data_IF_586984297713
#
_entry.id   IF_586984297713
#
_cell.length_a   1.000
_cell.length_b   1.000
_cell.length_c   1.000
_cell.angle_alpha   90.00
_cell.angle_beta   90.00
_cell.angle_gamma   90.00
#
_symmetry.space_group_name_H-M   'P 1'
#
loop_
_entity.id
_entity.type
_entity.pdbx_description
1 polymer ?
#
# COMPACT_ATOMS: atom_id res chain seq x y z
N UNK A 1 12.18 -0.43 26.83
CA UNK A 1 12.00 0.33 26.09
C UNK A 1 10.74 0.18 24.72
N UNK A 2 10.05 0.40 23.93
CA UNK A 2 9.37 0.67 23.20
C UNK A 2 10.04 -0.13 21.73
N UNK A 3 11.08 0.18 21.51
CA UNK A 3 11.72 -0.28 20.24
C UNK A 3 13.62 -0.18 20.87
N UNK A 4 13.83 -1.13 20.57
CA UNK A 4 15.52 -1.43 20.38
C UNK A 4 15.95 -2.43 18.81
N UNK A 5 16.29 -1.53 18.04
CA UNK A 5 16.68 -1.86 16.53
C UNK A 5 17.91 -2.30 16.26
N UNK A 6 18.36 -3.20 16.11
CA UNK A 6 19.59 -3.71 15.38
C UNK A 6 19.77 -4.05 13.68
N UNK A 7 20.55 -3.30 13.31
CA UNK A 7 20.52 -3.77 11.43
C UNK A 7 22.01 -4.36 11.28
N UNK A 8 21.63 -5.20 10.52
CA UNK A 8 22.79 -5.96 9.54
C UNK A 8 22.74 -5.54 8.58
N UNK A 9 23.94 -5.22 8.01
CA UNK A 9 24.31 -4.88 6.43
C UNK A 9 24.97 -6.16 5.27
N UNK A 10 24.97 -6.01 4.17
CA UNK A 10 26.05 -6.71 3.23
C UNK A 10 27.31 -5.57 3.47
N UNK A 11 28.11 -6.11 2.21
CA UNK A 11 29.29 -5.37 2.02
C UNK A 11 28.95 -4.40 1.14
N UNK A 12 28.11 -4.04 0.79
CA UNK A 12 28.02 -3.00 -0.03
C UNK A 12 27.02 -1.99 0.36
N UNK A 13 26.10 -2.41 2.14
CA UNK A 13 25.44 -1.09 2.68
C UNK A 13 24.18 -1.33 2.37
N UNK A 14 23.45 -2.72 1.99
CA UNK A 14 22.40 -2.77 2.04
C UNK A 14 21.77 -3.55 3.24
N UNK A 15 20.42 -3.14 3.87
CA UNK A 15 20.17 -3.57 4.66
C UNK A 15 19.86 -5.67 4.89
N UNK A 16 20.27 -6.17 5.31
CA UNK A 16 20.04 -7.85 5.23
C UNK A 16 19.27 -8.68 6.20
N UNK A 17 19.34 -7.68 7.53
CA UNK A 17 18.80 -8.03 8.81
C UNK A 17 18.12 -6.66 9.71
N UNK A 18 17.06 -6.59 10.25
CA UNK A 18 16.51 -5.77 11.24
C UNK A 18 15.84 -6.46 12.61
N UNK A 19 16.22 -6.38 13.63
CA UNK A 19 15.94 -6.62 14.16
C UNK A 19 15.37 -6.40 15.89
N UNK A 20 14.53 -6.31 16.32
CA UNK A 20 14.27 -5.50 17.81
C UNK A 20 13.99 -6.50 18.52
N UNK A 21 15.27 -6.14 19.55
CA UNK A 21 15.63 -6.90 20.66
C UNK A 21 14.49 -5.91 21.67
N UNK A 22 13.94 -5.34 21.67
CA UNK A 22 12.71 -5.00 22.63
C UNK A 22 11.73 -5.78 22.42
N UNK A 23 11.09 -6.76 21.44
CA UNK A 23 10.16 -7.45 21.34
C UNK A 23 10.23 -8.94 21.64
N UNK A 24 9.52 -9.72 21.90
CA UNK A 24 9.86 -11.40 22.53
C UNK A 24 9.70 -12.11 21.39
N UNK A 25 9.98 -12.88 21.18
CA UNK A 25 9.86 -14.02 20.12
C UNK A 25 8.77 -14.98 20.50
N UNK A 26 7.69 -14.52 19.68
CA UNK A 26 6.58 -15.57 19.99
C UNK A 26 6.05 -17.27 19.30
N UNK A 27 5.78 -17.90 20.38
CA UNK A 27 5.34 -19.06 19.99
C UNK A 27 4.05 -19.34 19.42
N UNK A 28 3.65 -19.64 17.84
CA UNK A 28 2.27 -19.95 17.59
C UNK A 28 2.07 -20.77 16.29
N UNK A 29 1.28 -21.63 16.57
CA UNK A 29 0.95 -22.38 15.61
C UNK A 29 2.00 -23.74 15.59
N UNK A 30 3.07 -24.06 16.29
CA UNK A 30 3.89 -24.40 16.35
C UNK A 30 4.73 -23.51 15.32
N UNK A 31 5.19 -22.45 15.20
CA UNK A 31 6.33 -22.05 14.62
C UNK A 31 6.45 -21.25 15.74
N UNK A 32 8.17 -20.71 15.57
CA UNK A 32 8.51 -19.59 16.28
C UNK A 32 8.46 -18.46 15.17
N UNK A 33 8.37 -17.16 16.17
CA UNK A 33 7.94 -16.20 15.31
C UNK A 33 9.32 -14.47 16.18
N UNK A 34 10.45 -15.17 15.32
CA UNK A 34 11.15 -14.18 15.84
C UNK A 34 10.88 -12.68 15.77
N UNK A 35 11.33 -11.17 16.02
CA UNK A 35 11.54 -10.29 16.26
C UNK A 35 12.21 -9.40 14.91
N UNK A 36 12.63 -10.26 13.98
CA UNK A 36 13.48 -10.15 13.08
C UNK A 36 12.24 -9.73 11.63
N UNK A 37 13.11 -8.92 10.95
CA UNK A 37 12.86 -8.72 9.56
C UNK A 37 14.31 -9.61 8.58
N UNK A 38 14.36 -10.37 7.22
CA UNK A 38 15.69 -10.99 6.45
C UNK A 38 15.12 -10.34 5.27
N UNK A 39 16.34 -9.76 4.27
CA UNK A 39 16.34 -9.61 3.11
C UNK A 39 17.37 -10.10 2.64
N UNK A 40 17.11 -10.23 1.44
CA UNK A 40 17.91 -11.14 0.10
C UNK A 40 18.06 -9.82 -0.84
N UNK A 41 19.10 -9.39 -1.52
CA UNK A 41 19.26 -8.97 -2.90
C UNK A 41 19.63 -9.73 -3.90
N UNK A 42 19.23 -9.02 -5.36
CA UNK A 42 19.90 -9.67 -6.57
C UNK A 42 21.41 -9.69 -7.19
N UNK A 43 22.22 -9.30 -7.86
CA UNK A 43 23.65 -8.54 -8.36
C UNK A 43 23.63 -7.61 -8.58
N UNK A 44 22.26 -6.43 -8.80
CA UNK A 44 22.11 -5.00 -9.05
C UNK A 44 21.09 -4.92 -7.65
N UNK A 45 21.02 -4.72 -6.59
CA UNK A 45 21.01 -4.47 -5.47
C UNK A 45 19.39 -4.65 -5.68
N UNK A 46 18.45 -5.06 -6.13
CA UNK A 46 17.23 -5.10 -6.08
C UNK A 46 16.70 -6.52 -5.19
N UNK A 47 15.74 -5.54 -3.64
CA UNK A 47 15.05 -7.03 -3.30
C UNK A 47 14.46 -7.89 -4.04
N UNK A 48 15.11 -9.32 -3.64
CA UNK A 48 14.00 -10.44 -4.52
C UNK A 48 13.54 -11.20 -3.54
N UNK A 49 14.09 -10.98 -1.92
CA UNK A 49 13.01 -11.68 -1.30
C UNK A 49 12.94 -10.96 0.16
N UNK A 50 11.65 -11.23 1.06
CA UNK A 50 12.06 -10.36 2.16
C UNK A 50 10.90 -11.51 2.90
N UNK A 51 11.58 -11.61 4.50
CA UNK A 51 10.84 -12.68 5.69
C UNK A 51 10.54 -11.77 6.60
N UNK A 52 9.46 -11.62 7.16
CA UNK A 52 8.94 -10.93 8.25
C UNK A 52 8.23 -11.50 9.22
N UNK A 53 7.35 -11.30 10.12
CA UNK A 53 6.54 -11.44 11.41
C UNK A 53 4.98 -10.53 10.59
N UNK A 54 3.78 -11.36 10.86
CA UNK A 54 2.28 -10.39 10.19
C UNK A 54 1.77 -10.81 11.79
N UNK A 55 0.97 -10.13 11.67
CA UNK A 55 -0.47 -10.37 12.78
C UNK A 55 -1.21 -11.30 11.74
N UNK A 56 -2.12 -12.81 12.32
CA UNK A 56 -2.54 -13.10 11.96
C UNK A 56 -3.95 -12.19 11.15
N UNK A 57 -4.83 -12.10 9.95
CA UNK A 57 -5.33 -11.88 9.58
C UNK A 57 -6.44 -12.31 9.60
N UNK A 58 -7.89 -11.62 9.21
CA UNK A 58 -9.05 -12.59 9.33
C UNK A 58 -9.31 -13.49 8.97
N UNK A 59 -10.53 -14.41 9.45
CA UNK A 59 -10.31 -15.68 9.15
C UNK A 59 -11.40 -15.94 8.21
N UNK A 60 -10.88 -14.65 7.10
CA UNK A 60 -10.97 -15.52 5.87
C UNK A 60 -9.67 -14.24 4.87
N UNK A 61 -9.26 -15.30 4.26
CA UNK A 61 -7.97 -15.01 3.67
C UNK A 61 -8.37 -14.43 2.27
N UNK A 62 -9.62 -14.13 2.56
CA UNK A 62 -9.83 -13.07 1.39
C UNK A 62 -9.37 -12.23 1.09
N UNK A 63 -8.48 -12.33 0.23
CA UNK A 63 -7.36 -11.40 -0.62
C UNK A 63 -7.71 -10.21 -0.49
N UNK A 64 -7.66 -9.10 0.62
CA UNK A 64 -7.86 -7.42 -0.16
C UNK A 64 -6.61 -7.11 -0.44
N UNK A 65 -7.18 -6.06 -1.23
CA UNK A 65 -5.70 -4.90 -1.36
C UNK A 65 -4.99 -4.57 -0.62
N UNK A 66 -3.89 -4.52 -0.97
CA UNK A 66 -2.65 -3.66 0.45
C UNK A 66 -2.92 -2.69 0.96
N UNK A 67 -4.09 -1.81 0.03
CA UNK A 67 -4.39 -0.83 0.61
C UNK A 67 -5.89 -1.04 1.88
N UNK A 68 -6.36 -2.06 1.53
CA UNK A 68 -7.20 -2.40 2.50
C UNK A 68 -6.83 -3.23 3.78
N UNK A 69 -5.44 -3.13 4.16
CA UNK A 69 -5.05 -3.58 5.50
C UNK A 69 -5.28 -2.76 6.82
N UNK A 70 -4.96 -1.32 6.43
CA UNK A 70 -5.21 -0.62 7.33
C UNK A 70 -6.61 -0.32 7.67
N UNK A 71 -7.60 -1.32 6.97
CA UNK A 71 -9.50 -1.65 7.39
C UNK A 71 -9.73 -2.48 8.03
N UNK A 72 -9.12 -3.43 7.45
CA UNK A 72 -9.29 -5.03 8.51
C UNK A 72 -9.22 -5.21 9.82
N UNK A 73 -10.35 -5.78 10.37
CA UNK A 73 -10.29 -5.75 11.79
C UNK A 73 -9.16 -6.93 12.46
N UNK A 74 -8.81 -6.90 12.87
CA UNK A 74 -7.66 -8.05 13.51
C UNK A 74 -8.90 -9.25 13.85
N UNK A 75 -8.67 -10.27 13.69
CA UNK A 75 -9.32 -11.41 14.23
C UNK A 75 -9.31 -11.86 15.40
N UNK A 76 -8.30 -11.52 16.21
CA UNK A 76 -8.02 -11.51 17.14
C UNK A 76 -7.20 -10.20 17.69
N UNK A 77 -7.62 -9.47 17.85
CA UNK A 77 -7.19 -7.59 18.25
C UNK A 77 -6.72 -7.76 19.61
N UNK A 78 -7.42 -8.16 20.58
CA UNK A 78 -6.55 -8.92 21.91
C UNK A 78 -5.71 -9.78 21.98
N UNK A 79 -5.23 -10.90 20.81
CA UNK A 79 -4.21 -11.84 21.37
C UNK A 79 -3.13 -10.96 20.08
N UNK A 80 -1.91 -10.80 21.16
CA UNK A 80 -0.67 -9.98 20.44
C UNK A 80 0.02 -11.38 20.15
N UNK A 81 -0.31 -12.45 20.43
CA UNK A 81 0.66 -13.88 20.03
C UNK A 81 0.19 -13.89 18.96
N UNK A 82 -0.77 -14.11 18.50
CA UNK A 82 -1.05 -14.51 16.94
C UNK A 82 -0.42 -13.56 15.84
N UNK A 83 0.70 -14.28 15.70
CA UNK A 83 1.50 -13.61 14.67
C UNK A 83 2.04 -14.83 14.14
N UNK A 84 2.70 -14.82 12.59
CA UNK A 84 3.14 -15.52 11.61
C UNK A 84 3.97 -14.94 11.25
N UNK A 85 4.90 -15.67 10.84
CA UNK A 85 6.16 -15.67 9.53
C UNK A 85 5.30 -15.19 8.01
N UNK A 86 6.16 -14.31 7.52
CA UNK A 86 5.39 -14.41 6.04
C UNK A 86 7.19 -14.59 5.51
N UNK A 87 6.98 -14.97 3.69
CA UNK A 87 7.60 -14.65 2.76
C UNK A 87 7.49 -13.94 2.20
N UNK A 88 7.83 -13.07 1.32
CA UNK A 88 7.32 -11.93 0.31
C UNK A 88 8.78 -12.10 -1.01
N UNK A 89 8.57 -12.46 -2.21
CA UNK A 89 8.98 -12.62 -3.29
C UNK A 89 8.66 -11.87 -4.75
N UNK A 90 9.89 -11.13 -4.88
CA UNK A 90 9.89 -10.08 -5.84
C UNK A 90 10.20 -10.65 -7.51
N UNK A 91 9.89 -10.61 -8.64
CA UNK A 91 10.18 -10.59 -9.85
C UNK A 91 10.02 -9.03 -10.26
N UNK A 92 11.00 -8.65 -10.88
CA UNK A 92 11.57 -7.89 -11.73
C UNK A 92 11.47 -8.01 -13.64
N UNK A 93 11.12 -6.76 -14.31
CA UNK A 93 11.63 -6.43 -15.47
C UNK A 93 12.89 -6.17 -16.04
N UNK A 94 13.18 -6.29 -16.73
CA UNK A 94 14.55 -5.42 -17.21
C UNK A 94 15.00 -3.78 -16.88
N UNK A 95 13.49 -3.16 -16.69
CA UNK A 95 13.83 -1.56 -16.44
C UNK A 95 13.70 -1.74 -14.85
N UNK A 96 13.33 -2.61 -14.34
CA UNK A 96 13.12 -2.65 -12.74
C UNK A 96 11.83 -2.40 -12.08
N UNK A 97 11.05 -2.85 -12.88
CA UNK A 97 9.57 -2.66 -12.23
C UNK A 97 9.20 -3.96 -11.60
N UNK A 98 8.57 -3.73 -10.75
CA UNK A 98 8.12 -5.21 -10.61
C UNK A 98 7.16 -5.82 -11.13
N UNK A 99 6.99 -6.96 -11.66
CA UNK A 99 6.00 -8.06 -12.47
C UNK A 99 5.58 -8.78 -11.73
N UNK A 100 5.59 -9.51 -10.82
CA UNK A 100 5.47 -10.05 -9.91
C UNK A 100 5.88 -10.04 -8.61
N UNK A 101 4.48 -9.84 -7.43
CA UNK A 101 4.86 -10.33 -5.78
C UNK A 101 3.77 -11.09 -5.35
N UNK A 102 4.63 -12.37 -5.12
CA UNK A 102 4.49 -13.25 -4.30
C UNK A 102 4.15 -13.42 -2.77
N UNK A 103 3.20 -12.79 -1.91
CA UNK A 103 3.64 -13.17 -0.69
C UNK A 103 2.75 -14.30 -0.17
N UNK A 104 3.52 -15.53 0.64
CA UNK A 104 3.02 -16.68 1.88
C UNK A 104 3.51 -16.74 2.75
N UNK A 105 2.61 -16.90 3.56
CA UNK A 105 2.56 -17.37 5.02
C UNK A 105 2.65 -18.95 5.06
N UNK A 106 2.72 -19.48 6.50
CA UNK A 106 3.14 -20.81 6.93
C UNK A 106 1.50 -20.93 7.10
N UNK A 107 0.65 -21.93 6.94
CA UNK A 107 -0.41 -22.24 7.29
C UNK A 107 -1.08 -22.30 8.50
N UNK A 108 -2.13 -22.34 9.23
CA UNK A 108 -2.74 -22.72 10.28
C UNK A 108 -2.84 -24.40 9.67
N UNK A 109 -2.77 -25.31 9.82
CA UNK A 109 -3.20 -26.81 10.14
C UNK A 109 -2.97 -27.54 8.42
N UNK A 110 -1.58 -27.49 8.22
CA UNK A 110 -1.42 -27.42 6.80
C UNK A 110 -1.47 -27.44 5.40
N UNK A 111 -2.22 -26.41 5.48
CA UNK A 111 -3.10 -25.78 4.21
C UNK A 111 -1.95 -24.15 3.86
N UNK A 112 -1.43 -24.36 2.77
CA UNK A 112 -0.23 -23.25 2.53
C UNK A 112 -1.22 -21.86 2.43
N UNK A 113 -0.93 -21.30 2.60
CA UNK A 113 -1.75 -19.66 2.49
C UNK A 113 -0.78 -18.36 1.75
N UNK A 114 -1.20 -17.54 1.03
CA UNK A 114 -0.82 -16.56 0.59
C UNK A 114 -1.48 -15.77 -0.67
N UNK A 115 -0.81 -14.96 -1.73
CA UNK A 115 -1.68 -14.26 -2.40
C UNK A 115 -0.18 -14.09 -3.54
N UNK A 116 -0.63 -13.90 -4.31
CA UNK A 116 0.09 -13.46 -5.72
C UNK A 116 -0.32 -12.08 -6.36
N UNK A 117 -0.01 -10.85 -6.68
CA UNK A 117 -0.18 -9.75 -7.30
C UNK A 117 0.79 -9.59 -8.63
N UNK A 118 0.09 -9.74 -9.55
CA UNK A 118 0.89 -8.95 -10.78
C UNK A 118 0.88 -8.04 -11.04
N UNK A 119 1.44 -7.48 -12.16
CA UNK A 119 2.01 -5.88 -12.71
C UNK A 119 2.00 -5.90 -14.11
N UNK A 120 1.23 -5.18 -14.92
CA UNK A 120 1.41 -5.00 -16.31
C UNK A 120 1.37 -3.34 -16.79
N UNK A 121 2.26 -3.21 -17.27
CA UNK A 121 3.39 -1.81 -17.79
C UNK A 121 2.47 -1.54 -19.30
N UNK A 122 2.70 -0.60 -19.78
CA UNK A 122 2.01 -0.45 -21.09
C UNK A 122 2.47 -0.54 -21.88
N UNK A 123 4.14 -0.82 -21.83
CA UNK A 123 5.25 -1.56 -23.21
C UNK A 123 4.84 -3.07 -23.19
N UNK A 124 4.20 -3.88 -22.06
CA UNK A 124 3.45 -4.95 -22.14
C UNK A 124 2.65 -5.25 -23.06
N UNK A 125 1.86 -3.84 -23.26
CA UNK A 125 0.51 -4.32 -24.41
C UNK A 125 0.90 -3.99 -25.47
N UNK A 126 1.65 -3.11 -25.93
CA UNK A 126 2.37 -2.72 -27.01
C UNK A 126 3.99 -2.00 -27.13
N UNK A 127 4.75 -2.64 -27.78
CA UNK A 127 5.86 -2.42 -27.62
C UNK A 127 6.80 -1.30 -28.26
N UNK A 128 5.57 -0.69 -28.77
CA UNK A 128 5.89 0.57 -29.68
C UNK A 128 5.52 1.64 -28.34
N UNK A 129 4.92 1.30 -27.36
CA UNK A 129 4.35 2.41 -26.39
C UNK A 129 5.71 2.51 -25.34
N UNK A 130 6.59 3.38 -25.78
CA UNK A 130 7.93 3.10 -24.74
C UNK A 130 7.57 4.04 -23.09
N UNK A 131 6.03 3.92 -23.23
CA UNK A 131 6.23 4.39 -21.44
C UNK A 131 6.10 3.55 -20.61
N UNK A 132 6.62 3.78 -19.10
CA UNK A 132 7.21 3.04 -17.93
C UNK A 132 5.71 3.06 -17.30
N UNK A 133 4.30 2.94 -17.78
CA UNK A 133 3.23 3.44 -17.32
C UNK A 133 2.80 2.07 -16.91
N UNK A 134 2.26 2.20 -15.37
CA UNK A 134 1.39 0.89 -14.86
C UNK A 134 0.05 0.77 -15.13
N UNK A 135 -0.45 -0.23 -16.09
CA UNK A 135 -1.85 0.14 -16.82
C UNK A 135 -2.83 -0.83 -15.94
N UNK A 136 -2.39 -1.93 -15.24
CA UNK A 136 -3.03 -2.89 -14.54
C UNK A 136 -2.49 -3.54 -13.74
N UNK A 137 -2.75 -3.84 -12.33
CA UNK A 137 -2.58 -4.86 -11.47
C UNK A 137 -3.87 -6.50 -10.85
N UNK A 138 -3.14 -7.11 -10.71
CA UNK A 138 -3.95 -8.22 -10.79
C UNK A 138 -5.23 -8.08 -9.14
N UNK A 139 -6.14 -8.24 -9.22
CA UNK A 139 -6.95 -8.36 -8.08
C UNK A 139 -7.13 -9.30 -7.59
N UNK A 140 -7.34 -9.87 -6.46
CA UNK A 140 -8.07 -11.49 -6.09
C UNK A 140 -9.34 -12.05 -7.22
N UNK A 141 -9.18 -13.19 -7.38
CA UNK A 141 -9.56 -13.82 -8.36
C UNK A 141 -9.55 -13.86 -9.69
N UNK A 142 -8.40 -12.57 -10.09
CA UNK A 142 -7.78 -12.56 -11.60
C UNK A 142 -7.26 -13.64 -12.37
N UNK A 143 -7.52 -13.75 -13.23
CA UNK A 143 -6.85 -15.31 -14.06
C UNK A 143 -4.92 -14.74 -13.78
N UNK A 144 -4.48 -15.52 -13.87
CA UNK A 144 -2.79 -15.57 -14.05
C UNK A 144 -2.73 -15.19 -15.90
N UNK A 145 -1.92 -14.35 -15.77
CA UNK A 145 -1.39 -13.40 -16.91
C UNK A 145 -2.26 -12.60 -17.55
N UNK A 146 -3.31 -12.21 -16.11
CA UNK A 146 -4.87 -11.29 -17.61
C UNK A 146 -5.81 -11.68 -18.25
N UNK A 147 -7.23 -11.12 -18.13
CA UNK A 147 -6.76 -9.44 -18.05
C UNK A 147 -6.97 -9.30 -16.60
N UNK A 148 -6.32 -8.29 -15.94
CA UNK A 148 -6.66 -8.15 -15.03
C UNK A 148 -7.37 -6.57 -14.69
N UNK A 149 -8.31 -6.94 -13.18
CA UNK A 149 -9.27 -5.94 -13.38
C UNK A 149 -9.20 -4.72 -12.47
N UNK A 150 -7.52 -4.37 -11.36
CA UNK A 150 -7.31 -3.10 -11.06
C UNK A 150 -6.81 -2.46 -12.65
N UNK A 151 -7.38 -1.50 -12.84
CA UNK A 151 -6.78 -0.60 -13.61
C UNK A 151 -6.76 0.74 -13.64
N UNK A 152 -5.64 1.33 -14.36
CA UNK A 152 -4.96 2.42 -14.29
C UNK A 152 -5.20 3.32 -15.45
N UNK A 153 -5.21 4.60 -15.52
CA UNK A 153 -5.34 5.70 -16.60
C UNK A 153 -4.53 6.79 -16.16
N UNK A 154 -4.07 7.40 -17.80
CA UNK A 154 -3.36 8.69 -17.39
C UNK A 154 -3.82 9.71 -17.99
N UNK A 155 -3.85 11.00 -18.14
CA UNK A 155 -3.69 12.04 -18.86
C UNK A 155 -2.88 12.00 -19.74
N UNK A 156 -3.09 13.27 -20.46
CA UNK A 156 -1.51 13.65 -21.79
C UNK A 156 -0.60 14.07 -21.15
N UNK A 157 -0.28 14.81 -19.56
CA UNK A 157 0.62 15.14 -19.03
C UNK A 157 1.22 14.57 -18.07
N UNK A 158 0.67 12.98 -17.96
CA UNK A 158 1.00 11.49 -17.44
C UNK A 158 0.80 11.39 -16.01
N UNK A 159 0.07 12.64 -15.53
CA UNK A 159 -0.41 12.01 -14.44
C UNK A 159 -1.88 11.18 -14.04
N UNK A 160 -1.62 10.70 -12.90
CA UNK A 160 -2.91 9.25 -12.56
C UNK A 160 -4.22 10.14 -12.52
N UNK A 161 -5.01 9.36 -13.99
CA UNK A 161 -6.45 9.73 -13.58
C UNK A 161 -7.38 9.27 -13.09
N UNK A 162 -7.03 8.01 -12.84
CA UNK A 162 -7.78 6.69 -12.44
C UNK A 162 -6.76 5.74 -11.63
N UNK A 163 -7.64 5.04 -10.49
CA UNK A 163 -6.49 4.08 -10.31
C UNK A 163 -7.61 3.08 -9.56
N UNK A 164 -7.67 1.72 -9.59
CA UNK A 164 -8.73 0.64 -8.72
C UNK A 164 -9.80 1.48 -7.73
N UNK A 165 -9.25 1.98 -6.57
CA UNK A 165 -10.11 2.39 -5.32
C UNK A 165 -10.32 4.44 -5.54
N UNK A 166 -9.72 4.60 -6.51
CA UNK A 166 -10.44 6.14 -6.72
C UNK A 166 -10.51 6.17 -8.40
N UNK A 167 -11.77 6.56 -8.65
CA UNK A 167 -12.56 6.23 -9.90
C UNK A 167 -12.04 7.61 -10.81
N UNK A 168 -11.67 8.54 -10.66
CA UNK A 168 -11.65 9.91 -10.99
C UNK A 168 -10.85 10.58 -10.09
N UNK A 169 -9.81 11.36 -11.02
CA UNK A 169 -8.42 12.66 -10.39
C UNK A 169 -8.11 13.51 -10.94
N UNK A 170 -8.58 14.92 -10.75
CA UNK A 170 -8.42 15.51 -11.52
C UNK A 170 -7.10 16.74 -11.26
N UNK A 171 -6.37 17.47 -12.24
CA UNK A 171 -5.27 17.86 -12.06
C UNK A 171 -5.24 19.04 -12.10
N UNK A 172 -4.68 20.28 -11.98
CA UNK A 172 -4.87 21.23 -12.73
C UNK A 172 -3.44 21.85 -13.82
N UNK A 173 -3.79 23.02 -14.13
CA UNK A 173 -1.92 22.85 -14.76
C UNK A 173 -0.76 23.30 -14.11
N UNK A 174 -0.57 23.18 -13.20
CA UNK A 174 0.70 22.72 -12.47
C UNK A 174 0.53 21.27 -12.08
N UNK A 175 -0.03 20.62 -12.30
CA UNK A 175 0.16 19.36 -12.24
C UNK A 175 0.00 19.03 -10.70
N UNK A 176 -0.67 19.50 -10.00
CA UNK A 176 -1.54 19.38 -8.34
C UNK A 176 -2.04 18.87 -8.62
N UNK A 177 -2.69 17.60 -8.18
CA UNK A 177 -4.04 17.13 -8.10
C UNK A 177 -5.02 18.01 -7.37
N UNK A 178 -6.00 18.07 -8.19
CA UNK A 178 -7.08 19.29 -7.38
C UNK A 178 -7.86 18.84 -7.05
N UNK A 179 -8.96 17.24 -7.38
CA UNK A 179 -10.10 17.17 -7.01
C UNK A 179 -9.33 15.39 -7.31
N UNK A 180 -10.50 14.73 -6.39
CA UNK A 180 -10.37 13.20 -6.08
C UNK A 180 -11.99 12.68 -6.10
N UNK A 181 -12.32 11.82 -6.80
CA UNK A 181 -13.94 10.78 -6.10
C UNK A 181 -13.40 9.89 -5.90
N UNK A 182 -13.78 9.68 -4.48
CA UNK A 182 -13.58 8.78 -2.74
C UNK A 182 -14.72 7.76 -2.71
N UNK A 183 -15.78 7.79 -4.08
CA UNK A 183 -16.44 6.74 -4.42
C UNK A 183 -17.93 7.28 -3.10
N UNK A 184 -18.68 6.35 -2.20
CA UNK A 184 -19.04 6.33 -1.30
C UNK A 184 -18.13 7.78 -0.16
N UNK A 185 -17.25 7.70 -0.15
CA UNK A 185 -16.87 8.70 0.73
C UNK A 185 -16.83 9.87 0.74
N UNK A 186 -17.36 10.62 -0.92
CA UNK A 186 -17.83 12.09 -1.10
C UNK A 186 -16.56 12.27 -2.50
N UNK A 187 -16.22 13.51 -2.37
CA UNK A 187 -15.07 14.09 -3.25
C UNK A 187 -14.41 14.82 -2.06
N UNK A 188 -13.45 14.61 -2.44
CA UNK A 188 -11.90 15.25 -2.21
C UNK A 188 -11.45 16.46 -2.54
N UNK A 189 -11.40 17.99 -2.47
CA UNK A 189 -10.96 18.86 -3.16
C UNK A 189 -9.41 19.10 -2.58
N UNK A 190 -8.66 19.98 -2.92
CA UNK A 190 -7.33 20.38 -2.90
C UNK A 190 -6.77 21.48 -3.18
N UNK A 191 -6.51 22.74 -2.20
CA UNK A 191 -5.90 24.02 -2.94
C UNK A 191 -4.43 23.96 -2.47
N UNK A 192 -3.70 24.79 -3.54
CA UNK A 192 -2.43 24.63 -3.25
C UNK A 192 -2.11 26.32 -2.69
N UNK A 193 -0.84 26.38 -2.68
CA UNK A 193 -0.37 27.91 -2.39
C UNK A 193 0.81 28.08 -3.87
N UNK A 194 1.13 29.25 -3.87
CA UNK A 194 2.25 29.89 -5.01
C UNK A 194 3.51 28.40 -4.87
N UNK A 195 4.16 28.21 -3.64
CA UNK A 195 5.19 27.56 -3.82
C UNK A 195 5.03 25.69 -3.81
N UNK A 196 3.60 25.92 -3.90
CA UNK A 196 2.95 24.18 -4.48
C UNK A 196 2.70 23.63 -3.19
N UNK A 197 3.09 24.10 -2.30
CA UNK A 197 2.31 23.19 -0.53
C UNK A 197 0.79 23.62 -0.69
N UNK A 198 0.22 22.37 -0.27
CA UNK A 198 -0.97 22.23 -0.05
C UNK A 198 -1.22 23.02 1.44
N UNK A 199 -2.26 23.93 0.98
CA UNK A 199 -3.22 24.83 2.07
C UNK A 199 -4.11 24.29 2.80
N UNK A 200 -4.87 23.68 1.87
CA UNK A 200 -6.25 22.87 2.15
C UNK A 200 -6.78 21.75 1.63
N UNK A 201 -7.21 20.93 2.81
CA UNK A 201 -7.51 19.38 1.85
C UNK A 201 -9.69 20.07 2.45
N UNK A 202 -10.08 19.67 1.72
CA UNK A 202 -12.14 19.15 2.21
C UNK A 202 -12.28 17.76 1.43
N UNK A 203 -13.41 17.38 2.43
CA UNK A 203 -14.19 16.27 2.08
C UNK A 203 -15.56 16.72 1.87
N UNK A 204 -16.33 16.92 0.93
CA UNK A 204 -17.46 16.99 0.35
C UNK A 204 -18.31 15.74 0.43
N UNK A 205 -19.72 15.69 1.12
CA UNK A 205 -20.58 14.32 0.77
C UNK A 205 -22.11 14.38 0.56
N UNK A 206 -22.11 14.54 -0.40
CA UNK A 206 -23.58 14.79 -0.68
C UNK A 206 -23.89 16.44 -0.65
N UNK A 207 -22.97 17.10 -1.60
CA UNK A 207 -22.47 18.37 -1.65
C UNK A 207 -22.62 19.28 -0.25
N UNK A 208 -22.23 18.83 1.04
CA UNK A 208 -22.15 18.58 2.52
C UNK A 208 -20.81 18.95 2.38
N UNK A 209 -19.93 20.17 3.36
CA UNK A 209 -18.90 19.94 3.92
C UNK A 209 -18.64 18.84 4.91
N UNK A 210 -18.27 17.91 5.12
CA UNK A 210 -17.82 17.50 6.29
C UNK A 210 -16.46 16.92 6.92
N UNK A 211 -15.32 17.12 6.92
CA UNK A 211 -13.97 17.08 6.99
C UNK A 211 -13.42 18.24 6.07
N UNK A 212 -12.22 19.13 7.13
CA UNK A 212 -12.07 20.15 6.19
C UNK A 212 -10.52 19.66 6.86
N UNK A 213 -9.08 20.26 6.44
CA UNK A 213 -7.97 19.99 6.73
C UNK A 213 -7.12 21.92 6.36
N UNK A 214 -6.98 22.55 7.53
CA UNK A 214 -6.01 23.72 6.64
C UNK A 214 -4.57 23.26 7.34
N UNK A 215 -3.71 24.02 6.59
CA UNK A 215 -2.15 24.11 6.80
C UNK A 215 -1.59 25.43 6.53
N UNK A 216 -0.99 25.75 7.91
CA UNK A 216 -0.47 26.79 8.49
C UNK A 216 0.71 26.80 8.61
N UNK A 217 1.81 26.17 7.94
CA UNK A 217 3.27 25.75 7.84
C UNK A 217 3.52 24.45 8.96
N UNK A 218 3.85 24.23 10.29
CA UNK A 218 3.93 23.42 11.14
C UNK A 218 2.73 23.04 11.97
N UNK A 219 1.82 23.69 11.23
CA UNK A 219 0.12 23.88 11.93
C UNK A 219 -0.63 23.26 11.38
N UNK A 220 -1.33 22.35 11.33
CA UNK A 220 -2.74 21.59 11.32
C UNK A 220 -4.08 22.02 11.82
N UNK A 221 -4.84 22.43 11.31
CA UNK A 221 -6.56 22.71 11.46
C UNK A 221 -7.10 21.42 11.05
N UNK A 222 -7.64 21.02 11.99
CA UNK A 222 -8.84 19.36 11.19
C UNK A 222 -10.15 20.28 12.30
N UNK A 223 -11.00 20.17 11.25
CA UNK A 223 -12.40 20.33 11.35
C UNK A 223 -13.27 19.34 10.93
N UNK A 224 -14.42 18.63 11.67
CA UNK A 224 -15.17 18.08 11.58
C UNK A 224 -16.81 18.73 11.49
N UNK A 225 -17.76 18.74 10.33
CA UNK A 225 -19.06 19.59 10.65
C UNK A 225 -20.08 18.00 10.27
N UNK A 226 -20.90 18.03 11.56
CA UNK A 226 -22.24 17.05 11.84
C UNK A 226 -23.37 17.82 11.09
N UNK A 227 -24.06 17.26 10.70
CA UNK A 227 -25.20 17.21 9.80
C UNK A 227 -26.34 17.99 10.71
N UNK A 228 -26.35 19.11 10.54
CA UNK A 228 -27.10 20.26 11.27
C UNK A 228 -26.75 21.07 12.83
N UNK A 229 -25.18 21.32 12.74
CA UNK A 229 -25.00 21.91 13.70
C UNK A 229 -24.18 23.00 12.95
N UNK A 230 -23.99 24.53 13.32
CA UNK A 230 -23.07 25.48 12.86
C UNK A 230 -21.98 25.03 14.15
N UNK A 231 -21.58 24.30 14.52
CA UNK A 231 -21.24 24.44 15.59
C UNK A 231 -19.41 23.83 15.18
N UNK A 232 -18.50 24.72 15.35
CA UNK A 232 -17.10 24.61 15.06
C UNK A 232 -16.33 23.64 15.81
#
# INVERSE_FOLDING_TARGET
GLQNLNYHYDPVGNITQIRDDAQQTHYFNNAVVKPENLYEYDAIYQLIRAKGRELTGGVNDAVRTHTDLDFVPLPHPNNLDAVRNYTEEYEYDLLGNIKVLKHRFQPHAGIGGGWTRQYRYAFDDAPSNRTNRLIATSMPGDPDGGPYSGTYAYDAYGNMSRMPHLATMDWNFMDQLRRVDLGSGGTAHYVYGLSGQRLRKVIERNGNLKLEWIFLGAVMIHRRRRRNTNEL
#
